data_IF_859136395714
#
_entry.id   IF_859136395714
#
_cell.length_a   1.000
_cell.length_b   1.000
_cell.length_c   1.000
_cell.angle_alpha   90.00
_cell.angle_beta   90.00
_cell.angle_gamma   90.00
#
_symmetry.space_group_name_H-M   'P 1'
#
loop_
_entity.id
_entity.type
_entity.pdbx_description
1 polymer ?
#
# COMPACT_ATOMS: atom_id res chain seq x y z
N UNK A 1 45.07 -23.93 13.65
CA UNK A 1 44.16 -23.09 12.87
C UNK A 1 44.01 -22.22 13.93
N UNK A 2 44.27 -20.59 13.16
CA UNK A 2 43.61 -20.10 14.44
C UNK A 2 42.05 -19.66 15.21
N UNK A 3 42.09 -19.51 16.21
CA UNK A 3 40.93 -19.73 17.01
C UNK A 3 40.15 -18.04 16.69
N UNK A 4 40.51 -17.60 16.01
CA UNK A 4 39.65 -16.42 15.75
C UNK A 4 38.98 -16.93 13.87
N UNK A 5 39.93 -17.97 13.28
CA UNK A 5 39.58 -18.51 11.83
C UNK A 5 38.19 -19.62 12.62
N UNK A 6 38.52 -19.86 13.26
CA UNK A 6 36.98 -21.09 14.05
C UNK A 6 36.15 -20.45 14.46
N UNK A 7 36.10 -19.26 14.87
CA UNK A 7 34.50 -18.14 15.63
C UNK A 7 34.67 -17.64 14.30
N UNK A 8 34.91 -17.03 13.10
CA UNK A 8 34.25 -16.53 11.91
C UNK A 8 34.12 -17.40 11.04
N UNK A 9 34.54 -18.61 10.86
CA UNK A 9 34.09 -20.05 10.30
C UNK A 9 32.54 -20.58 11.56
N UNK A 10 32.13 -20.24 12.95
CA UNK A 10 31.28 -20.99 13.09
C UNK A 10 30.49 -19.39 13.20
N UNK A 11 30.29 -18.21 12.72
CA UNK A 11 29.65 -16.92 12.76
C UNK A 11 28.98 -17.24 11.44
N UNK A 12 29.73 -17.47 10.55
CA UNK A 12 29.09 -17.91 9.23
C UNK A 12 28.54 -19.13 9.17
N UNK A 13 28.81 -20.35 9.37
CA UNK A 13 28.11 -21.44 9.52
C UNK A 13 26.20 -21.04 10.45
N UNK A 14 26.75 -20.13 11.35
CA UNK A 14 25.15 -19.91 12.08
C UNK A 14 24.66 -19.23 11.21
N UNK A 15 24.85 -18.04 10.22
CA UNK A 15 24.61 -17.08 9.38
C UNK A 15 23.72 -18.34 8.26
N UNK A 16 24.45 -19.27 7.81
CA UNK A 16 24.23 -20.13 6.47
C UNK A 16 22.85 -21.20 7.38
N UNK A 17 23.03 -21.45 8.28
CA UNK A 17 21.80 -22.30 8.52
C UNK A 17 20.12 -21.56 9.00
N UNK A 18 20.19 -20.07 9.24
CA UNK A 18 18.97 -18.93 9.10
C UNK A 18 18.34 -18.70 8.26
N UNK A 19 18.19 -19.35 7.10
CA UNK A 19 17.84 -19.17 5.49
C UNK A 19 16.60 -19.67 5.53
N UNK A 20 16.14 -20.28 6.17
CA UNK A 20 14.42 -21.04 6.08
C UNK A 20 13.63 -20.40 6.58
N UNK A 21 13.66 -19.38 7.40
CA UNK A 21 12.36 -18.46 7.42
C UNK A 21 11.27 -17.65 6.91
N UNK A 22 10.85 -18.24 5.84
CA UNK A 22 10.07 -17.47 5.00
C UNK A 22 8.54 -17.96 5.42
N UNK A 23 8.02 -16.81 5.65
CA UNK A 23 6.08 -17.31 6.00
C UNK A 23 5.22 -17.56 5.24
N UNK A 24 5.66 -17.59 4.19
CA UNK A 24 5.36 -18.08 2.79
C UNK A 24 4.49 -19.71 3.06
N UNK A 25 5.37 -20.40 4.07
CA UNK A 25 4.86 -22.06 4.09
C UNK A 25 3.67 -21.89 5.22
N UNK A 26 2.85 -20.91 5.42
CA UNK A 26 1.63 -20.86 6.10
C UNK A 26 0.28 -20.46 5.08
N UNK A 27 0.98 -20.07 3.92
CA UNK A 27 -0.01 -19.87 2.67
C UNK A 27 -0.87 -21.22 2.50
N UNK A 28 -2.07 -20.95 2.20
CA UNK A 28 -3.12 -21.89 1.65
C UNK A 28 -2.61 -21.95 0.01
N UNK A 29 -3.06 -23.51 -0.47
CA UNK A 29 -2.78 -23.21 -1.96
C UNK A 29 -3.67 -22.44 -2.86
N UNK A 30 -2.88 -21.58 -3.82
CA UNK A 30 -3.78 -20.68 -4.34
C UNK A 30 -3.22 -19.09 -3.90
N UNK A 31 -3.14 -19.10 -2.53
CA UNK A 31 -2.40 -18.10 -2.00
C UNK A 31 -1.77 -17.20 -2.25
N UNK A 32 -1.36 -15.97 -2.41
CA UNK A 32 -0.08 -15.08 -2.56
C UNK A 32 0.42 -13.92 -1.40
N UNK A 33 1.34 -13.32 -1.05
CA UNK A 33 1.19 -13.06 0.06
C UNK A 33 1.51 -11.41 -0.70
N UNK A 34 1.07 -10.17 -0.63
CA UNK A 34 1.50 -9.03 -0.79
C UNK A 34 2.53 -8.58 -0.45
N UNK A 35 3.50 -8.17 -1.55
CA UNK A 35 5.00 -8.19 -1.04
C UNK A 35 5.24 -6.47 -1.72
N UNK A 36 4.50 -5.82 -2.46
CA UNK A 36 4.61 -4.75 -3.25
C UNK A 36 3.27 -4.03 -3.78
N UNK A 37 3.08 -3.20 -3.61
CA UNK A 37 2.02 -2.07 -3.82
C UNK A 37 3.13 -1.01 -5.27
N UNK A 38 2.86 -0.95 -6.60
CA UNK A 38 3.90 -0.12 -7.01
C UNK A 38 2.69 0.89 -7.94
N UNK A 39 2.96 2.66 -7.76
CA UNK A 39 2.14 3.38 -8.33
C UNK A 39 3.10 3.78 -9.82
N UNK A 40 2.39 3.71 -11.05
CA UNK A 40 3.55 3.74 -12.68
C UNK A 40 2.01 5.03 -12.88
N UNK A 41 2.42 6.48 -12.99
CA UNK A 41 1.80 7.43 -13.94
C UNK A 41 2.07 7.92 -15.11
N UNK A 42 1.33 7.34 -16.15
CA UNK A 42 2.13 7.36 -17.27
C UNK A 42 1.76 8.63 -17.99
N UNK A 43 1.33 10.04 -17.31
CA UNK A 43 1.21 11.35 -18.14
C UNK A 43 1.53 12.14 -17.53
N UNK A 44 2.98 12.23 -17.00
CA UNK A 44 4.13 12.85 -15.86
C UNK A 44 3.89 14.41 -16.55
N UNK A 45 3.54 14.71 -17.72
CA UNK A 45 3.37 16.11 -17.92
C UNK A 45 2.78 16.63 -17.55
N UNK A 46 1.00 16.40 -17.37
CA UNK A 46 0.08 16.93 -16.66
C UNK A 46 0.54 16.83 -15.54
N UNK A 47 0.97 16.79 -15.21
CA UNK A 47 1.31 16.38 -13.11
C UNK A 47 2.49 17.27 -12.69
N UNK A 48 2.23 18.47 -11.88
CA UNK A 48 3.18 19.80 -11.53
C UNK A 48 3.91 19.16 -10.81
N UNK A 49 3.48 18.35 -9.37
CA UNK A 49 4.24 17.89 -8.25
C UNK A 49 4.35 16.40 -8.54
N UNK A 50 4.85 15.53 -9.32
CA UNK A 50 4.85 14.39 -9.44
C UNK A 50 5.29 13.38 -8.13
N UNK A 51 6.04 14.13 -7.67
CA UNK A 51 6.58 13.38 -6.49
C UNK A 51 5.38 13.11 -5.37
N UNK A 52 4.86 14.32 -5.07
CA UNK A 52 3.76 14.19 -3.92
C UNK A 52 3.19 13.74 -4.64
N UNK A 53 2.08 14.09 -5.21
CA UNK A 53 1.35 13.17 -5.96
C UNK A 53 1.33 11.92 -5.82
N UNK A 54 2.25 11.07 -6.34
CA UNK A 54 2.68 10.08 -6.31
C UNK A 54 2.71 9.62 -4.93
N UNK A 55 3.69 9.76 -3.95
CA UNK A 55 3.10 9.81 -2.26
C UNK A 55 1.76 9.78 -1.96
N UNK A 56 1.21 10.98 -2.14
CA UNK A 56 -0.45 10.94 -1.64
C UNK A 56 -1.30 9.90 -2.20
N UNK A 57 -1.24 9.08 -3.36
CA UNK A 57 -1.58 8.31 -3.91
C UNK A 57 -1.36 6.76 -3.35
N UNK A 58 0.27 6.62 -3.04
CA UNK A 58 0.27 5.46 -2.25
C UNK A 58 -0.27 5.30 -0.73
N UNK A 59 -0.04 6.45 -0.50
CA UNK A 59 -1.32 6.10 1.33
C UNK A 59 -2.73 5.79 1.03
N UNK A 60 -2.86 6.09 -0.40
CA UNK A 60 -4.57 6.04 -0.60
C UNK A 60 -5.02 4.32 -0.80
N UNK A 61 -3.97 3.72 -0.49
CA UNK A 61 -3.84 2.05 -1.30
C UNK A 61 -4.55 1.61 -0.33
N UNK A 62 -5.89 0.29 -0.11
CA UNK A 62 -6.29 0.10 0.95
C UNK A 62 -4.96 -0.95 1.51
N UNK A 63 -4.97 -2.31 0.76
CA UNK A 63 -4.29 -3.12 1.12
C UNK A 63 -2.66 -3.05 0.89
N UNK A 64 -1.64 -3.38 2.19
CA UNK A 64 -0.49 -2.40 2.30
C UNK A 64 -0.16 -4.14 2.63
N UNK A 65 1.43 -4.00 2.02
CA UNK A 65 2.27 -5.02 2.22
C UNK A 65 2.90 -5.05 3.78
N UNK A 66 3.15 -6.14 4.64
CA UNK A 66 3.48 -6.17 5.97
C UNK A 66 4.53 -4.93 5.91
N UNK A 67 5.16 -4.91 7.29
CA UNK A 67 6.10 -3.85 7.68
C UNK A 67 7.68 -4.49 7.42
N UNK A 68 8.60 -3.92 6.89
CA UNK A 68 9.98 -4.75 7.06
C UNK A 68 10.56 -4.37 8.90
N UNK A 69 10.98 -5.33 8.96
CA UNK A 69 12.20 -4.54 10.37
C UNK A 69 13.30 -4.47 9.75
N UNK A 70 14.40 -3.08 10.12
CA UNK A 70 15.58 -3.14 9.44
C UNK A 70 15.87 -3.62 8.09
N UNK A 71 14.85 -3.39 7.45
CA UNK A 71 15.41 -4.21 5.90
C UNK A 71 15.23 -5.38 5.56
N UNK A 72 15.27 -6.24 6.62
CA UNK A 72 14.81 -7.61 6.71
C UNK A 72 13.69 -8.06 6.38
N UNK A 73 13.34 -9.33 5.52
CA UNK A 73 11.79 -10.11 5.42
C UNK A 73 11.08 -9.83 6.64
N UNK A 74 9.87 -9.11 6.03
CA UNK A 74 8.77 -9.15 7.26
C UNK A 74 9.25 -10.61 8.67
N UNK A 75 9.11 -10.21 9.27
CA UNK A 75 9.29 -10.84 10.46
C UNK A 75 7.46 -11.28 11.13
N UNK A 76 6.85 -10.23 11.35
CA UNK A 76 5.47 -9.56 11.64
C UNK A 76 5.14 -11.15 11.41
N UNK A 77 4.59 -11.48 10.21
CA UNK A 77 3.35 -12.73 9.82
C UNK A 77 4.31 -14.22 10.39
N UNK A 78 5.66 -14.34 10.55
CA UNK A 78 6.37 -15.50 11.10
C UNK A 78 5.57 -15.75 12.20
N UNK A 79 5.93 -14.62 13.40
CA UNK A 79 5.36 -14.42 15.07
C UNK A 79 3.41 -14.48 14.67
N UNK A 80 3.31 -14.12 14.19
CA UNK A 80 1.97 -14.59 13.73
C UNK A 80 1.48 -15.48 13.79
N UNK A 81 1.85 -16.50 12.85
CA UNK A 81 1.69 -18.02 12.96
C UNK A 81 2.22 -19.12 13.96
N UNK A 82 3.34 -18.47 14.15
CA UNK A 82 3.73 -19.44 15.19
C UNK A 82 2.93 -19.46 16.65
N UNK A 83 2.96 -18.14 16.62
CA UNK A 83 1.88 -17.77 18.34
C UNK A 83 0.67 -18.34 18.25
N UNK A 84 -0.26 -18.06 16.97
CA UNK A 84 -1.53 -18.40 16.70
C UNK A 84 -1.58 -20.26 16.72
N UNK A 85 -0.57 -21.11 15.94
CA UNK A 85 -0.78 -22.54 16.06
C UNK A 85 -0.34 -23.11 17.19
N UNK A 86 -0.12 -22.34 18.26
CA UNK A 86 0.08 -23.06 19.28
C UNK A 86 -0.66 -22.57 20.63
N UNK A 87 -1.39 -21.91 20.06
CA UNK A 87 -2.54 -21.46 21.56
C UNK A 87 -1.96 -20.80 22.78
N UNK A 88 -0.35 -20.12 22.95
CA UNK A 88 0.76 -20.12 23.75
C UNK A 88 0.09 -18.50 24.45
N UNK A 89 -1.00 -19.11 25.68
CA UNK A 89 -1.16 -17.75 26.10
C UNK A 89 0.07 -16.78 26.88
N UNK A 90 1.19 -17.36 27.16
CA UNK A 90 2.69 -16.77 27.78
C UNK A 90 2.84 -15.45 27.51
N UNK A 91 2.85 -14.31 29.25
CA UNK A 91 3.02 -13.28 29.06
C UNK A 91 3.93 -12.31 27.71
N UNK A 92 5.00 -13.40 27.66
CA UNK A 92 6.11 -13.10 26.30
C UNK A 92 5.50 -12.97 25.22
N UNK A 93 4.48 -13.95 24.67
CA UNK A 93 3.96 -14.32 23.40
C UNK A 93 3.09 -13.14 23.38
N UNK A 94 2.37 -12.94 24.50
CA UNK A 94 1.22 -11.73 24.01
C UNK A 94 1.98 -10.53 24.21
N UNK A 95 2.96 -10.22 24.62
CA UNK A 95 4.07 -9.12 24.24
C UNK A 95 4.50 -8.61 22.82
N UNK A 96 4.75 -9.99 22.33
CA UNK A 96 5.32 -10.11 21.10
C UNK A 96 4.08 -10.39 19.69
N UNK A 97 3.00 -10.89 20.32
CA UNK A 97 1.71 -10.22 19.37
C UNK A 97 1.20 -9.06 19.17
N UNK A 98 1.63 -8.41 20.41
CA UNK A 98 1.08 -7.20 20.85
C UNK A 98 2.53 -5.98 20.05
N UNK A 99 3.20 -6.38 19.74
CA UNK A 99 4.14 -5.18 19.38
C UNK A 99 4.75 -5.77 18.00
N UNK A 100 4.87 -6.79 17.73
CA UNK A 100 5.82 -7.44 16.51
C UNK A 100 5.11 -8.64 15.65
N UNK A 101 3.80 -9.19 15.50
CA UNK A 101 3.17 -9.86 15.29
C UNK A 101 2.27 -9.05 14.09
N UNK A 102 2.65 -9.40 12.96
CA UNK A 102 1.12 -8.21 11.76
C UNK A 102 0.58 -9.63 11.39
N UNK A 103 -0.39 -9.58 10.99
CA UNK A 103 -1.28 -10.83 10.21
C UNK A 103 -0.85 -10.60 8.85
N UNK A 104 -0.34 -11.73 8.26
CA UNK A 104 -0.21 -12.00 6.71
C UNK A 104 -0.83 -10.92 5.80
N UNK A 105 -0.20 -10.35 5.06
CA UNK A 105 -0.68 -9.67 4.01
C UNK A 105 -1.01 -10.93 3.25
N UNK A 106 -2.51 -11.40 3.03
CA UNK A 106 -2.96 -12.09 1.72
C UNK A 106 -3.32 -11.17 0.47
N UNK A 107 -2.77 -11.42 -0.31
CA UNK A 107 -3.26 -10.98 -1.94
C UNK A 107 -4.96 -10.86 -1.89
N UNK A 108 -5.69 -9.77 -1.92
CA UNK A 108 -6.85 -9.72 -2.87
C UNK A 108 -7.31 -9.02 -3.73
N UNK A 109 -7.68 -9.23 -4.69
CA UNK A 109 -8.30 -9.07 -6.08
C UNK A 109 -9.35 -7.85 -5.75
N UNK A 110 -10.41 -8.31 -4.69
CA UNK A 110 -11.41 -7.01 -4.41
C UNK A 110 -11.01 -6.10 -4.28
N UNK A 111 -10.12 -5.93 -2.97
CA UNK A 111 -9.61 -5.29 -2.17
C UNK A 111 -8.61 -3.95 -3.28
N UNK A 112 -7.79 -4.36 -4.08
CA UNK A 112 -6.73 -4.20 -5.07
C UNK A 112 -7.99 -3.32 -6.15
N UNK A 113 -8.80 -3.33 -6.58
CA UNK A 113 -9.80 -3.15 -7.57
C UNK A 113 -10.72 -1.88 -6.67
N UNK A 114 -10.88 -2.10 -5.48
CA UNK A 114 -11.71 -0.93 -4.13
C UNK A 114 -10.26 -0.03 -4.21
N UNK A 115 -8.72 0.06 -4.27
CA UNK A 115 -8.11 0.73 -4.54
C UNK A 115 -7.75 1.67 -5.20
N UNK A 116 -8.00 0.34 -6.57
CA UNK A 116 -8.02 1.72 -7.88
C UNK A 116 -8.94 2.69 -8.06
N UNK A 117 -10.14 2.22 -7.71
CA UNK A 117 -11.54 2.83 -7.81
C UNK A 117 -10.96 4.17 -6.57
N UNK A 118 -10.62 4.07 -5.26
CA UNK A 118 -10.05 5.01 -4.76
C UNK A 118 -9.19 6.16 -5.31
N UNK A 119 -8.31 5.52 -5.90
CA UNK A 119 -7.25 6.23 -6.64
C UNK A 119 -7.81 7.50 -7.84
N UNK A 120 -8.56 6.64 -8.47
CA UNK A 120 -9.30 7.39 -9.42
C UNK A 120 -10.22 8.24 -8.75
N UNK A 121 -11.16 8.08 -8.01
CA UNK A 121 -11.91 9.07 -7.09
C UNK A 121 -10.82 10.15 -6.71
N UNK A 122 -9.52 10.04 -5.86
CA UNK A 122 -9.18 11.02 -5.52
C UNK A 122 -8.32 11.96 -6.46
N UNK A 123 -8.12 11.31 -7.73
CA UNK A 123 -7.95 12.21 -8.64
C UNK A 123 -8.77 12.87 -9.38
N UNK A 124 -10.18 12.92 -9.42
CA UNK A 124 -10.68 13.37 -9.97
C UNK A 124 -11.34 14.68 -8.94
N UNK A 125 -11.44 14.38 -7.72
CA UNK A 125 -11.28 15.01 -6.41
C UNK A 125 -10.16 16.38 -6.28
N UNK A 126 -8.92 16.13 -7.24
CA UNK A 126 -7.80 17.22 -7.17
C UNK A 126 -7.67 18.11 -8.51
N UNK A 127 -8.99 17.61 -9.60
CA UNK A 127 -9.23 18.07 -10.59
C UNK A 127 -8.42 17.42 -11.62
N UNK A 128 -8.45 16.18 -11.43
CA UNK A 128 -8.37 15.39 -13.02
C UNK A 128 -9.68 14.57 -13.57
N UNK A 129 -10.48 14.88 -14.09
CA UNK A 129 -11.60 14.64 -14.27
C UNK A 129 -11.24 13.27 -15.36
N UNK A 130 -10.43 13.41 -16.02
CA UNK A 130 -10.67 12.47 -17.00
C UNK A 130 -9.25 11.04 -16.18
N UNK A 131 -9.11 11.37 -15.23
CA UNK A 131 -8.38 10.19 -14.21
C UNK A 131 -9.06 8.76 -14.46
N UNK A 132 -7.67 7.70 -15.43
CA UNK A 132 -8.57 6.35 -14.77
C UNK A 132 -7.44 5.93 -14.43
N UNK A 133 -7.72 4.26 -13.24
CA UNK A 133 -6.74 3.52 -12.65
C UNK A 133 -7.09 2.42 -12.91
N UNK A 134 -6.20 1.56 -13.33
CA UNK A 134 -6.19 -0.14 -13.76
C UNK A 134 -5.07 -0.22 -12.86
N UNK A 135 -5.04 -1.69 -13.07
CA UNK A 135 -3.92 -2.87 -11.81
C UNK A 135 -3.10 -4.22 -12.62
N UNK A 136 -2.22 -4.37 -12.51
CA UNK A 136 -2.02 -5.39 -13.07
C UNK A 136 -1.21 -6.05 -11.71
N UNK A 137 -1.12 -7.32 -11.86
CA UNK A 137 -0.65 -8.25 -10.78
C UNK A 137 0.35 -9.33 -11.42
N UNK A 138 1.79 -9.57 -10.74
CA UNK A 138 2.82 -9.99 -11.08
C UNK A 138 3.04 -10.54 -9.57
N UNK A 139 3.09 -12.21 -10.08
CA UNK A 139 3.69 -13.78 -9.58
C UNK A 139 5.15 -13.73 -9.35
N UNK A 140 5.73 -13.31 -8.18
CA UNK A 140 7.25 -13.33 -7.87
C UNK A 140 7.90 -14.28 -7.12
N UNK A 141 9.09 -14.62 -7.14
CA UNK A 141 10.02 -15.67 -6.56
C UNK A 141 9.80 -17.12 -7.19
N UNK A 142 10.36 -17.91 -6.75
CA UNK A 142 11.09 -19.33 -6.94
C UNK A 142 9.39 -20.18 -7.26
N UNK A 143 8.58 -19.76 -6.18
CA UNK A 143 7.31 -20.38 -6.15
C UNK A 143 6.34 -19.89 -6.24
N UNK A 144 6.11 -19.07 -6.77
CA UNK A 144 5.61 -17.66 -7.16
C UNK A 144 4.56 -17.49 -6.09
N UNK A 145 4.73 -17.76 -4.42
CA UNK A 145 3.65 -17.12 -3.80
C UNK A 145 4.09 -15.71 -3.58
N UNK A 146 4.75 -14.50 -4.37
CA UNK A 146 5.03 -13.44 -3.65
C UNK A 146 3.94 -12.91 -5.13
N UNK A 147 3.18 -11.70 -4.45
CA UNK A 147 2.39 -10.97 -5.26
C UNK A 147 3.05 -9.36 -5.21
N UNK A 148 2.95 -8.77 -6.54
CA UNK A 148 3.38 -7.66 -7.04
C UNK A 148 2.28 -6.76 -7.30
N UNK A 149 1.63 -6.07 -7.12
CA UNK A 149 0.34 -4.97 -7.23
C UNK A 149 0.83 -3.48 -8.21
N UNK A 150 0.81 -3.61 -9.47
CA UNK A 150 1.14 -2.23 -9.63
C UNK A 150 -0.32 -1.86 -10.31
N UNK A 151 -0.44 -0.24 -9.81
CA UNK A 151 -1.78 0.47 -10.48
C UNK A 151 -1.20 1.31 -11.28
N UNK A 152 -1.73 1.14 -12.93
CA UNK A 152 -1.57 2.00 -13.58
C UNK A 152 -2.14 3.45 -13.72
N UNK A 153 -1.79 4.29 -14.06
CA UNK A 153 -2.30 5.82 -13.87
C UNK A 153 -2.73 6.56 -15.07
N UNK A 154 -3.47 6.90 -15.62
CA UNK A 154 -3.87 7.71 -16.86
C UNK A 154 -4.38 8.81 -15.70
N UNK A 155 -3.84 10.15 -15.36
CA UNK A 155 -4.19 11.21 -15.23
C UNK A 155 -5.09 12.24 -15.95
N UNK A 156 -5.24 12.59 -17.19
CA UNK A 156 -5.49 13.64 -18.02
C UNK A 156 -5.00 14.75 -17.75
N UNK A 157 -5.64 15.59 -18.02
CA UNK A 157 -5.57 16.72 -17.37
C UNK A 157 -6.23 17.60 -16.56
N UNK A 158 -5.20 18.50 -15.75
CA UNK A 158 -6.05 19.32 -14.39
C UNK A 158 -6.85 20.33 -14.53
N UNK A 159 -8.15 20.35 -14.45
CA UNK A 159 -8.96 21.38 -14.58
C UNK A 159 -9.07 22.23 -12.89
N UNK A 160 -9.19 23.43 -13.14
CA UNK A 160 -9.13 24.46 -12.26
C UNK A 160 -10.52 25.19 -12.11
N UNK A 161 -11.03 25.33 -10.90
CA UNK A 161 -12.56 26.14 -10.87
C UNK A 161 -12.22 27.61 -11.63
N UNK A 162 -12.72 28.07 -12.66
CA UNK A 162 -12.44 29.54 -13.34
C UNK A 162 -13.14 30.28 -12.94
N UNK A 163 -14.75 30.41 -13.22
CA UNK A 163 -15.64 31.11 -12.95
C UNK A 163 -16.99 30.76 -11.89
N UNK A 164 -17.58 30.65 -10.82
CA UNK A 164 -18.67 30.37 -10.30
C UNK A 164 -20.20 31.63 -10.58
N UNK A 165 -21.04 30.93 -11.24
CA UNK A 165 -22.57 31.50 -11.16
C UNK A 165 -23.16 31.05 -10.54
N UNK A 166 -24.16 31.93 -10.01
CA UNK A 166 -25.07 31.43 -8.55
C UNK A 166 -26.27 31.32 -9.53
N UNK A 167 -27.25 30.76 -9.72
CA UNK A 167 -28.54 30.99 -10.22
C UNK A 167 -29.60 30.18 -10.05
N UNK A 168 -31.02 30.87 -9.42
CA UNK A 168 -31.80 30.58 -8.91
C UNK A 168 -33.21 31.00 -9.16
N UNK A 169 -34.14 30.29 -9.33
CA UNK A 169 -35.45 30.39 -9.73
C UNK A 169 -36.51 31.65 -9.03
N UNK A 170 -36.23 31.29 -7.66
CA UNK A 170 -36.93 32.00 -6.70
C UNK A 170 -35.91 33.66 -6.39
N UNK A 171 -36.61 34.38 -6.75
CA UNK A 171 -35.94 36.20 -6.71
C UNK A 171 -35.52 36.10 -5.05
N UNK A 172 -36.09 35.93 -3.98
CA UNK A 172 -35.43 36.12 -2.41
C UNK A 172 -34.16 35.01 -2.34
N UNK A 173 -34.22 33.83 -2.92
CA UNK A 173 -33.11 32.85 -2.83
C UNK A 173 -32.18 33.48 -3.44
N UNK A 174 -32.39 34.51 -5.34
CA UNK A 174 -30.82 34.41 -6.12
C UNK A 174 -30.23 36.11 -5.55
N UNK A 175 -31.67 36.51 -4.46
CA UNK A 175 -30.63 38.04 -4.09
C UNK A 175 -29.72 37.66 -3.08
N UNK A 176 -30.15 36.56 -1.96
CA UNK A 176 -29.05 35.46 -1.06
C UNK A 176 -27.69 35.19 -1.37
N UNK A 177 -27.62 34.56 -2.81
CA UNK A 177 -26.70 34.18 -3.70
C UNK A 177 -25.99 35.24 -4.05
N UNK A 178 -26.95 36.59 -4.72
CA UNK A 178 -25.79 37.72 -5.32
C UNK A 178 -25.34 38.17 -3.83
N UNK A 179 -25.45 38.31 -2.71
CA UNK A 179 -25.35 39.11 -1.41
C UNK A 179 -23.87 38.25 -1.42
N UNK A 180 -24.02 36.78 -1.17
CA UNK A 180 -22.85 35.78 -0.22
C UNK A 180 -21.71 35.94 -1.56
N UNK A 181 -22.26 36.18 -2.68
CA UNK A 181 -20.96 36.05 -3.88
C UNK A 181 -20.02 36.42 -4.15
N UNK A 182 -19.68 37.58 -3.19
CA UNK A 182 -18.62 38.83 -2.89
C UNK A 182 -17.79 37.95 -1.64
N UNK A 183 -18.78 37.19 -1.00
CA UNK A 183 -17.13 36.30 0.02
C UNK A 183 -17.15 34.88 -0.48
N UNK A 184 -17.70 34.39 -1.68
CA UNK A 184 -16.92 33.30 -2.29
C UNK A 184 -15.67 33.77 -2.99
N UNK A 185 -15.13 32.16 -3.21
CA UNK A 185 -13.29 32.20 -3.19
C UNK A 185 -12.78 33.49 -4.58
#
# INVERSE_FOLDING_TARGET
>A
MNEAIRYTFFIFLVILVGTSCTPMRYLNEGETFLKKNKINIEDRRNVDDYSNLKYELSTKIYQKPNTKFLGMPTLGPWFYYRIQSKSDTSKWNRFVLRKWAEEPAVYNSNIADASAKNLEKYLQLRGYFDAHVDFETKKKGLRKKKMHVKYNITVGKRYYIDTLNFVSKDPAIHQILQEIKSNSF
#
